data_IF_018983191099
#
_entry.id   IF_018983191099
#
_cell.length_a   1.000
_cell.length_b   1.000
_cell.length_c   1.000
_cell.angle_alpha   90.00
_cell.angle_beta   90.00
_cell.angle_gamma   90.00
#
_symmetry.space_group_name_H-M   'P 1'
#
loop_
_entity.id
_entity.type
_entity.pdbx_description
1 polymer ?
#
# COMPACT_ATOMS: atom_id res chain seq x y z
N UNK A 1 -1.50 -47.15 28.07
CA UNK A 1 0.24 -48.05 28.31
C UNK A 1 0.56 -48.04 30.03
N UNK A 2 -0.11 -49.13 30.67
CA UNK A 2 0.86 -49.33 32.00
C UNK A 2 2.89 -48.57 32.22
N UNK A 3 3.66 -47.82 32.29
CA UNK A 3 4.66 -47.88 31.89
C UNK A 3 5.18 -48.96 33.20
N UNK A 4 4.53 -48.70 34.25
CA UNK A 4 5.05 -50.02 35.79
C UNK A 4 4.92 -51.40 34.91
N UNK A 5 4.23 -51.66 34.24
CA UNK A 5 3.78 -52.88 34.02
C UNK A 5 4.75 -53.11 32.86
N UNK A 6 4.86 -52.41 32.00
CA UNK A 6 5.95 -52.56 31.10
C UNK A 6 7.46 -52.79 30.68
N UNK A 7 7.56 -52.05 32.29
CA UNK A 7 9.12 -51.93 32.87
C UNK A 7 9.56 -53.05 33.71
N UNK A 8 8.67 -53.90 34.19
CA UNK A 8 8.69 -55.08 35.04
C UNK A 8 8.46 -55.93 34.20
N UNK A 9 8.00 -55.65 33.10
CA UNK A 9 8.38 -57.07 31.53
C UNK A 9 9.46 -57.03 31.26
N UNK A 10 10.15 -55.72 30.70
CA UNK A 10 11.58 -55.93 30.27
C UNK A 10 12.32 -56.36 31.37
N UNK A 11 12.48 -56.20 32.85
CA UNK A 11 13.36 -56.55 33.86
C UNK A 11 13.06 -57.82 33.59
N UNK A 12 11.72 -58.44 33.78
CA UNK A 12 11.17 -60.05 33.82
C UNK A 12 12.26 -61.12 32.25
N UNK A 13 12.17 -60.28 31.18
CA UNK A 13 12.53 -61.00 30.23
C UNK A 13 14.15 -60.90 29.87
N UNK A 14 14.60 -59.54 30.46
CA UNK A 14 16.08 -59.58 30.26
C UNK A 14 16.72 -60.42 31.43
N UNK A 15 16.05 -60.76 32.73
CA UNK A 15 16.34 -62.05 33.64
C UNK A 15 16.16 -63.08 32.85
N UNK A 16 15.39 -63.69 32.31
CA UNK A 16 15.09 -64.50 31.39
C UNK A 16 16.09 -65.41 30.04
N UNK A 17 16.79 -64.12 29.79
CA UNK A 17 18.25 -64.30 28.83
C UNK A 17 19.51 -63.87 29.58
N UNK A 18 19.14 -64.53 30.98
CA UNK A 18 20.84 -63.91 32.15
C UNK A 18 21.53 -62.99 31.45
N UNK A 19 20.86 -61.49 30.72
CA UNK A 19 21.77 -60.68 31.26
C UNK A 19 21.30 -59.68 32.18
N UNK A 20 22.87 -58.79 32.46
CA UNK A 20 22.71 -57.52 33.59
C UNK A 20 21.89 -56.23 32.79
N UNK A 21 21.65 -55.52 33.85
CA UNK A 21 21.30 -53.84 32.90
C UNK A 21 22.47 -53.37 31.91
N UNK A 22 23.92 -53.13 32.68
CA UNK A 22 24.61 -53.09 31.80
C UNK A 22 24.86 -53.53 30.52
N UNK A 23 24.60 -55.03 30.32
CA UNK A 23 24.39 -55.81 28.99
C UNK A 23 23.85 -55.39 27.80
N UNK A 24 22.29 -55.21 28.62
CA UNK A 24 21.28 -54.47 27.81
C UNK A 24 21.50 -53.33 27.70
N UNK A 25 21.92 -52.57 28.05
CA UNK A 25 22.29 -51.11 27.59
C UNK A 25 23.57 -50.99 26.74
N UNK A 26 24.68 -52.08 26.63
CA UNK A 26 25.39 -52.12 25.68
C UNK A 26 25.41 -52.63 24.11
N UNK A 27 24.04 -53.73 24.36
CA UNK A 27 23.42 -53.97 22.79
C UNK A 27 22.90 -53.25 22.51
N UNK A 28 22.00 -52.25 23.34
CA UNK A 28 20.97 -51.28 22.86
C UNK A 28 22.19 -50.06 22.05
N UNK A 29 22.85 -49.85 22.67
CA UNK A 29 23.96 -48.13 22.50
C UNK A 29 23.38 -47.27 23.37
N UNK A 30 22.47 -47.74 24.71
CA UNK A 30 22.13 -46.63 26.20
C UNK A 30 22.83 -46.57 26.83
N UNK A 31 22.62 -46.07 28.13
CA UNK A 31 23.35 -46.22 29.09
C UNK A 31 22.80 -46.79 30.05
N UNK A 32 23.37 -47.77 31.24
CA UNK A 32 22.69 -48.60 32.31
C UNK A 32 21.60 -47.92 32.87
N UNK A 33 21.56 -46.59 33.41
CA UNK A 33 20.67 -45.74 33.84
C UNK A 33 19.36 -45.82 33.16
N UNK A 34 19.37 -45.54 31.83
CA UNK A 34 17.96 -45.63 30.61
C UNK A 34 17.75 -47.15 31.01
N UNK A 35 18.10 -47.85 31.05
CA UNK A 35 17.26 -49.44 30.96
C UNK A 35 16.98 -49.36 32.43
N UNK A 36 17.43 -49.09 33.87
CA UNK A 36 17.04 -48.81 35.22
C UNK A 36 15.81 -47.93 35.01
N UNK A 37 16.00 -46.89 34.59
CA UNK A 37 14.54 -45.71 34.40
C UNK A 37 13.48 -46.73 33.81
N UNK A 38 13.39 -47.53 32.69
CA UNK A 38 12.48 -48.56 31.54
C UNK A 38 12.08 -49.50 32.84
N UNK A 39 12.91 -50.07 33.41
CA UNK A 39 12.69 -51.22 34.21
C UNK A 39 11.79 -50.39 35.69
N UNK A 40 12.05 -49.54 36.09
CA UNK A 40 11.24 -48.94 37.35
C UNK A 40 10.03 -48.27 36.32
N UNK A 41 9.77 -48.18 35.29
CA UNK A 41 8.26 -47.27 34.85
C UNK A 41 8.81 -45.82 34.83
N UNK A 42 9.90 -45.21 35.15
CA UNK A 42 10.01 -43.65 35.11
C UNK A 42 9.55 -43.34 33.57
N UNK A 43 10.49 -43.76 32.57
CA UNK A 43 9.57 -43.62 31.22
C UNK A 43 9.88 -44.92 30.57
N UNK A 44 9.23 -44.39 28.92
CA UNK A 44 9.00 -45.64 27.77
C UNK A 44 10.34 -45.98 27.13
N UNK A 45 10.96 -46.52 26.55
CA UNK A 45 11.87 -46.53 25.64
C UNK A 45 11.67 -45.88 24.44
N UNK A 46 12.23 -45.00 23.59
CA UNK A 46 12.20 -44.24 22.32
C UNK A 46 11.33 -45.14 21.56
N UNK A 47 10.57 -44.55 20.33
CA UNK A 47 10.20 -45.28 19.35
C UNK A 47 11.17 -46.36 18.65
N UNK A 48 12.65 -45.60 18.22
CA UNK A 48 13.10 -46.46 17.87
C UNK A 48 14.28 -47.60 18.24
N UNK A 49 14.47 -47.48 19.71
CA UNK A 49 14.46 -48.35 20.55
C UNK A 49 13.45 -49.62 21.22
N UNK A 50 12.06 -49.43 20.22
CA UNK A 50 11.40 -50.94 20.68
C UNK A 50 11.63 -51.36 20.25
N UNK A 51 12.21 -51.59 18.35
CA UNK A 51 11.98 -52.86 17.61
C UNK A 51 13.37 -53.53 18.08
N UNK A 52 14.18 -52.75 18.22
CA UNK A 52 15.72 -53.42 18.74
C UNK A 52 15.65 -54.04 19.99
N UNK A 53 14.61 -53.48 21.09
CA UNK A 53 14.72 -54.14 22.20
C UNK A 53 14.02 -55.19 22.39
N UNK A 54 12.49 -55.22 21.02
CA UNK A 54 11.92 -56.43 21.42
C UNK A 54 12.44 -57.99 20.65
N UNK A 55 14.10 -57.39 19.94
CA UNK A 55 14.76 -58.00 19.19
C UNK A 55 15.69 -58.93 19.65
N UNK A 56 16.19 -58.12 21.06
CA UNK A 56 16.83 -58.66 21.92
C UNK A 56 16.41 -58.68 23.05
N UNK A 57 15.12 -58.60 23.39
CA UNK A 57 14.70 -59.88 24.45
C UNK A 57 13.87 -60.89 24.02
N UNK A 58 13.76 -61.29 22.42
CA UNK A 58 13.36 -62.37 21.89
C UNK A 58 11.64 -62.32 21.85
N UNK A 59 10.92 -61.27 21.66
CA UNK A 59 9.40 -60.98 22.03
C UNK A 59 9.30 -60.23 20.79
N UNK A 60 7.11 -60.22 20.72
CA UNK A 60 6.95 -59.69 19.45
C UNK A 60 7.01 -57.97 20.38
N UNK A 61 6.92 -57.00 19.16
CA UNK A 61 6.31 -55.68 19.60
C UNK A 61 5.29 -55.54 20.28
N UNK A 62 4.54 -56.46 20.00
CA UNK A 62 3.09 -55.90 21.01
C UNK A 62 2.99 -56.45 22.47
N UNK A 63 3.78 -58.16 22.44
CA UNK A 63 4.40 -58.12 23.74
C UNK A 63 4.88 -57.29 24.76
N UNK A 64 6.08 -56.60 23.98
CA UNK A 64 6.56 -55.46 24.83
C UNK A 64 5.10 -54.65 25.12
N UNK A 65 4.79 -54.11 24.68
CA UNK A 65 3.84 -52.81 24.69
C UNK A 65 2.63 -52.97 25.16
N UNK A 66 2.51 -54.20 25.55
CA UNK A 66 0.87 -55.01 26.50
C UNK A 66 1.88 -54.99 27.63
N UNK A 67 2.89 -55.26 27.89
CA UNK A 67 4.08 -55.66 28.96
C UNK A 67 2.86 -57.40 29.29
N UNK A 68 3.17 -58.28 28.78
CA UNK A 68 2.03 -59.50 29.02
C UNK A 68 3.11 -60.61 27.74
N UNK A 69 3.29 -61.97 27.84
CA UNK A 69 3.64 -62.86 26.95
C UNK A 69 2.77 -63.34 26.35
N UNK A 70 2.72 -64.06 25.20
CA UNK A 70 1.10 -64.22 24.60
C UNK A 70 0.19 -64.08 24.38
N UNK A 71 0.15 -62.37 24.01
CA UNK A 71 -1.10 -61.77 24.01
C UNK A 71 -2.32 -62.41 22.96
N UNK A 72 -3.11 -61.98 23.36
CA UNK A 72 -4.64 -62.47 22.33
C UNK A 72 -4.47 -61.55 21.03
N UNK A 73 -4.47 -61.89 20.04
CA UNK A 73 -4.56 -61.22 18.68
C UNK A 73 -5.38 -59.83 18.82
N UNK A 74 -6.25 -59.55 19.43
CA UNK A 74 -6.91 -58.76 19.89
C UNK A 74 -6.34 -57.83 20.34
N UNK A 75 -5.68 -57.99 21.53
CA UNK A 75 -4.59 -57.01 22.35
C UNK A 75 -3.52 -56.71 21.26
N UNK A 76 -3.02 -57.28 20.42
CA UNK A 76 -1.87 -56.71 19.51
C UNK A 76 -2.28 -55.73 18.29
N UNK A 77 -3.64 -56.12 17.96
CA UNK A 77 -4.09 -55.33 17.20
C UNK A 77 -4.39 -53.73 17.72
N UNK A 78 -4.80 -53.93 18.62
CA UNK A 78 -5.17 -52.81 19.76
C UNK A 78 -4.05 -52.10 20.33
N UNK A 79 -2.87 -52.55 20.33
CA UNK A 79 -1.35 -52.21 20.07
C UNK A 79 -1.23 -51.29 19.29
N UNK A 80 -1.14 -51.71 17.97
CA UNK A 80 -0.70 -51.58 16.75
C UNK A 80 -1.57 -50.24 16.45
N UNK A 81 -3.10 -50.31 16.55
CA UNK A 81 -4.06 -49.25 16.53
C UNK A 81 -3.61 -47.47 17.42
N UNK A 82 -3.06 -48.20 18.34
CA UNK A 82 -2.52 -47.05 19.49
C UNK A 82 -1.16 -46.55 19.13
N UNK A 83 -0.56 -47.28 18.57
CA UNK A 83 1.27 -46.41 18.58
C UNK A 83 0.84 -45.57 17.45
N UNK A 84 -0.41 -46.41 16.05
CA UNK A 84 -0.38 -45.83 14.84
C UNK A 84 -1.49 -44.07 14.47
N UNK A 85 -1.68 -44.10 16.01
CA UNK A 85 -2.95 -43.10 16.27
C UNK A 85 -1.84 -42.16 16.72
N UNK A 86 -0.94 -42.18 17.36
CA UNK A 86 -0.52 -41.05 18.60
C UNK A 86 0.78 -41.42 17.52
N UNK A 87 1.91 -41.83 16.48
CA UNK A 87 2.27 -41.26 14.85
C UNK A 87 1.88 -40.56 14.47
N UNK A 88 0.33 -40.72 14.41
CA UNK A 88 -0.54 -39.30 13.58
C UNK A 88 -0.94 -38.62 14.25
N UNK A 89 -0.96 -38.52 15.69
CA UNK A 89 -1.07 -37.08 16.05
C UNK A 89 0.41 -36.47 15.85
N UNK A 90 1.29 -37.08 16.59
CA UNK A 90 2.96 -36.27 16.52
C UNK A 90 2.98 -35.70 14.94
N UNK A 91 2.87 -36.68 13.94
CA UNK A 91 2.88 -35.82 12.76
C UNK A 91 2.01 -34.81 11.92
N UNK A 92 0.51 -34.75 12.26
CA UNK A 92 -0.39 -34.00 12.25
C UNK A 92 0.29 -32.40 13.12
N UNK A 93 0.75 -32.96 14.46
CA UNK A 93 1.45 -31.59 15.23
C UNK A 93 2.51 -31.38 14.36
N UNK A 94 3.38 -31.77 13.31
CA UNK A 94 5.03 -31.32 12.94
C UNK A 94 4.36 -30.59 11.73
N UNK A 95 3.41 -30.94 11.11
CA UNK A 95 2.64 -30.63 9.75
C UNK A 95 1.99 -29.40 10.29
N UNK A 96 1.22 -28.87 11.38
CA UNK A 96 0.41 -27.46 11.64
C UNK A 96 1.73 -26.71 11.84
N UNK A 97 2.40 -27.01 12.26
CA UNK A 97 3.49 -26.00 13.00
C UNK A 97 4.19 -25.67 11.82
N UNK A 98 4.28 -26.47 10.40
CA UNK A 98 4.99 -26.49 9.54
C UNK A 98 3.81 -25.44 8.67
N UNK A 99 2.58 -25.78 8.19
CA UNK A 99 1.69 -24.61 7.59
C UNK A 99 1.61 -23.42 8.62
N UNK A 100 1.78 -23.38 9.77
CA UNK A 100 1.44 -21.96 10.43
C UNK A 100 3.16 -20.83 9.91
N UNK A 101 3.85 -21.55 9.97
CA UNK A 101 5.26 -21.20 9.90
C UNK A 101 5.58 -20.80 8.17
N UNK A 102 4.45 -21.64 7.36
CA UNK A 102 4.54 -20.51 6.38
C UNK A 102 3.34 -19.48 5.87
N UNK A 103 2.49 -19.80 6.81
CA UNK A 103 1.53 -17.87 6.65
C UNK A 103 2.25 -16.90 7.26
N UNK A 104 2.95 -17.28 8.56
CA UNK A 104 3.95 -15.94 8.92
C UNK A 104 5.09 -15.64 7.90
N UNK A 105 5.69 -16.43 7.14
CA UNK A 105 6.56 -16.15 6.25
C UNK A 105 5.83 -15.52 5.20
N UNK A 106 4.66 -15.97 4.35
CA UNK A 106 3.51 -15.26 3.74
C UNK A 106 3.43 -14.21 3.99
N UNK A 107 2.90 -13.62 5.14
CA UNK A 107 2.70 -12.33 5.97
C UNK A 107 3.74 -11.36 6.09
N UNK A 108 4.98 -12.27 6.15
CA UNK A 108 6.45 -11.13 6.16
C UNK A 108 6.55 -10.63 4.69
N UNK A 109 6.09 -11.57 3.83
CA UNK A 109 6.52 -11.39 2.14
C UNK A 109 5.68 -10.18 1.74
N UNK A 110 4.13 -10.30 2.25
CA UNK A 110 3.34 -9.13 2.02
C UNK A 110 4.42 -7.77 2.29
N UNK A 111 4.02 -7.81 4.23
CA UNK A 111 5.03 -6.66 4.63
C UNK A 111 5.81 -5.91 3.92
N UNK A 112 6.94 -6.95 3.97
CA UNK A 112 7.92 -5.93 3.07
C UNK A 112 8.14 -6.03 1.37
N UNK A 113 7.24 -6.71 0.90
CA UNK A 113 6.95 -5.97 -0.64
C UNK A 113 6.14 -4.58 -0.63
N UNK A 114 5.38 -4.39 0.83
CA UNK A 114 4.64 -3.06 0.88
C UNK A 114 5.58 -1.89 1.36
N UNK A 115 6.53 -2.11 2.29
CA UNK A 115 7.71 -1.25 2.83
C UNK A 115 8.46 -0.35 1.82
N UNK A 116 9.13 -1.56 0.96
CA UNK A 116 10.70 -1.75 0.38
C UNK A 116 10.57 -1.33 -0.90
N UNK A 117 9.47 -2.02 -1.65
CA UNK A 117 9.53 -1.34 -3.16
C UNK A 117 8.64 0.01 -3.31
N UNK A 118 9.09 0.74 -4.45
CA UNK A 118 8.51 1.73 -4.16
C UNK A 118 7.19 1.15 -5.37
N UNK A 119 5.90 2.32 -5.46
CA UNK A 119 4.72 2.13 -5.63
C UNK A 119 4.86 1.80 -6.91
N UNK A 120 5.98 2.12 -7.94
CA UNK A 120 5.80 2.79 -9.72
C UNK A 120 6.38 1.12 -9.81
N UNK A 121 7.24 0.52 -8.94
CA UNK A 121 7.36 -0.69 -9.20
C UNK A 121 6.58 -2.22 -9.38
N UNK A 122 6.24 -2.72 -10.54
CA UNK A 122 5.28 -3.79 -10.69
C UNK A 122 6.00 -4.95 -9.78
N UNK A 123 7.27 -5.28 -9.26
CA UNK A 123 7.76 -6.31 -8.44
C UNK A 123 7.42 -6.17 -6.54
N UNK A 124 6.65 -4.79 -6.40
CA UNK A 124 5.83 -4.48 -5.26
C UNK A 124 4.44 -5.41 -5.37
N UNK A 125 3.62 -5.53 -6.38
CA UNK A 125 2.34 -6.47 -6.56
C UNK A 125 2.63 -7.62 -6.90
N UNK A 126 3.85 -8.33 -7.76
CA UNK A 126 4.24 -9.97 -7.63
C UNK A 126 4.64 -10.46 -6.35
N UNK A 127 5.45 -9.64 -5.97
CA UNK A 127 5.81 -10.72 -4.21
C UNK A 127 4.49 -10.11 -3.13
N UNK A 128 3.49 -9.85 -3.33
CA UNK A 128 2.29 -9.28 -2.84
C UNK A 128 1.39 -10.34 -3.03
N UNK A 129 1.37 -10.71 -4.36
CA UNK A 129 0.96 -11.70 -4.97
C UNK A 129 1.41 -13.49 -4.26
N UNK A 130 3.13 -13.23 -4.64
CA UNK A 130 3.39 -14.76 -4.06
C UNK A 130 2.86 -14.93 -2.66
N UNK A 131 2.94 -13.96 -1.93
CA UNK A 131 2.65 -13.72 -0.17
C UNK A 131 1.85 -14.28 0.09
N UNK A 132 0.56 -13.65 -0.84
CA UNK A 132 -0.73 -14.05 -0.53
C UNK A 132 -1.01 -15.73 -0.89
N UNK A 133 -0.41 -16.27 -1.82
CA UNK A 133 -0.42 -17.99 -2.23
C UNK A 133 0.28 -18.08 -1.01
N UNK A 134 1.24 -17.80 -0.73
CA UNK A 134 1.71 -18.83 0.87
C UNK A 134 0.80 -18.90 1.69
N UNK A 135 0.11 -17.40 2.18
CA UNK A 135 -0.63 -17.51 3.26
C UNK A 135 -1.70 -18.42 3.09
N UNK A 136 -2.81 -18.61 2.16
CA UNK A 136 -3.79 -18.79 1.61
C UNK A 136 -3.41 -20.71 1.98
N UNK A 137 -2.48 -20.94 1.10
CA UNK A 137 -2.18 -22.28 0.86
C UNK A 137 -1.64 -22.97 2.41
N UNK A 138 -0.81 -22.19 3.32
CA UNK A 138 -0.84 -22.50 5.05
C UNK A 138 -1.83 -22.25 5.43
N UNK A 139 -3.30 -21.38 5.26
CA UNK A 139 -4.48 -21.10 5.93
C UNK A 139 -5.49 -22.26 5.67
N UNK A 140 -5.68 -23.07 4.80
CA UNK A 140 -5.90 -23.85 3.67
C UNK A 140 -5.85 -25.20 4.66
N UNK A 141 -4.37 -25.74 4.49
CA UNK A 141 -3.81 -27.02 5.11
C UNK A 141 -4.45 -27.00 6.59
N UNK A 142 -4.37 -25.43 7.45
CA UNK A 142 -4.83 -25.93 8.47
C UNK A 142 -6.61 -26.25 9.06
N UNK A 143 -7.28 -25.64 7.97
CA UNK A 143 -8.68 -25.83 7.82
C UNK A 143 -8.77 -27.79 7.46
N UNK A 144 -8.25 -28.82 7.17
CA UNK A 144 -8.49 -29.96 6.88
C UNK A 144 -9.41 -30.87 8.06
N UNK A 145 -9.32 -30.42 8.86
CA UNK A 145 -9.98 -31.12 10.20
C UNK A 145 -11.68 -30.83 9.99
N UNK A 146 -11.87 -29.32 8.65
CA UNK A 146 -13.37 -29.47 8.37
C UNK A 146 -13.64 -29.99 7.15
N UNK A 147 -15.06 -30.06 6.57
CA UNK A 147 -15.89 -31.06 5.15
C UNK A 147 -14.82 -30.05 4.66
N UNK A 148 -14.86 -30.48 3.29
CA UNK A 148 -14.09 -30.08 2.12
C UNK A 148 -15.16 -28.81 1.48
N UNK A 149 -16.35 -28.66 1.93
CA UNK A 149 -17.05 -27.57 1.44
C UNK A 149 -16.63 -26.32 2.10
N UNK A 150 -16.93 -26.84 3.63
CA UNK A 150 -16.50 -25.64 4.36
C UNK A 150 -15.29 -24.67 4.26
N UNK A 151 -14.21 -25.48 4.19
CA UNK A 151 -12.91 -25.67 3.99
C UNK A 151 -12.42 -24.42 2.67
N UNK A 152 -13.51 -24.81 1.70
CA UNK A 152 -13.53 -23.91 0.38
C UNK A 152 -14.26 -22.83 0.77
N UNK A 153 -15.44 -22.60 1.57
CA UNK A 153 -16.23 -21.55 1.82
C UNK A 153 -15.23 -20.24 2.73
N UNK A 154 -14.27 -20.96 4.09
CA UNK A 154 -13.54 -20.08 4.73
C UNK A 154 -12.65 -19.61 4.28
N UNK A 155 -11.56 -20.33 3.02
CA UNK A 155 -10.56 -19.90 2.17
C UNK A 155 -11.00 -18.76 1.47
N UNK A 156 -11.87 -19.37 0.35
CA UNK A 156 -12.33 -17.94 -0.02
C UNK A 156 -13.05 -16.72 0.80
N UNK A 157 -13.69 -16.65 1.72
CA UNK A 157 -14.14 -15.74 2.66
C UNK A 157 -12.60 -14.79 3.00
N UNK A 158 -11.47 -15.64 3.35
CA UNK A 158 -10.59 -14.80 3.78
C UNK A 158 -9.55 -14.50 2.53
N UNK A 159 -9.67 -15.17 1.52
CA UNK A 159 -8.98 -14.43 0.16
C UNK A 159 -9.61 -13.21 -0.31
N UNK A 160 -10.97 -13.01 -0.50
CA UNK A 160 -11.70 -11.86 -0.11
C UNK A 160 -11.08 -10.64 0.42
N UNK A 161 -11.07 -11.26 2.13
CA UNK A 161 -10.74 -10.81 2.95
C UNK A 161 -9.91 -9.75 2.98
N UNK A 162 -8.38 -10.43 2.56
CA UNK A 162 -7.21 -9.90 2.35
C UNK A 162 -6.93 -9.39 1.33
N UNK A 163 -7.61 -9.60 0.23
CA UNK A 163 -7.58 -8.65 -1.49
C UNK A 163 -8.57 -7.46 -0.94
N UNK A 164 -9.41 -7.37 0.06
CA UNK A 164 -10.26 -5.84 0.12
C UNK A 164 -9.12 -5.01 1.11
N UNK A 165 -8.41 -5.75 1.93
CA UNK A 165 -7.31 -5.16 2.83
C UNK A 165 -6.69 -4.57 2.25
N UNK A 166 -6.07 -5.16 0.97
CA UNK A 166 -5.15 -4.71 0.35
C UNK A 166 -5.08 -3.93 -0.46
N UNK A 167 -6.09 -3.93 -1.37
CA UNK A 167 -6.82 -2.86 -2.16
C UNK A 167 -6.77 -1.53 -1.54
N UNK A 168 -7.66 -1.78 -0.39
CA UNK A 168 -7.97 -0.38 0.58
C UNK A 168 -6.99 0.12 1.02
N UNK A 169 -5.98 -0.45 1.73
CA UNK A 169 -4.39 0.34 2.07
C UNK A 169 -3.57 0.97 0.62
N UNK A 170 -3.98 0.18 -0.31
CA UNK A 170 -3.50 0.32 -1.65
C UNK A 170 -4.00 2.18 -2.36
N UNK A 171 -5.68 2.13 -2.05
CA UNK A 171 -6.16 3.06 -1.68
C UNK A 171 -5.48 4.52 -1.38
N UNK A 172 -5.70 4.09 -0.11
CA UNK A 172 -5.57 5.35 1.72
C UNK A 172 -3.85 5.22 1.02
N UNK A 173 -2.97 4.42 0.41
CA UNK A 173 -1.44 5.09 0.38
C UNK A 173 -1.89 6.16 -0.79
N UNK A 174 -2.15 6.00 -2.15
CA UNK A 174 -2.64 6.72 -3.30
C UNK A 174 -3.30 8.07 -2.49
N UNK A 175 -4.02 8.27 -1.84
CA UNK A 175 -4.58 9.83 -1.39
C UNK A 175 -3.66 10.39 -0.96
N UNK A 176 -2.89 9.09 0.63
CA UNK A 176 -2.15 10.90 1.62
C UNK A 176 -0.96 10.58 0.95
N UNK A 177 -0.10 9.60 0.07
CA UNK A 177 0.99 10.26 -0.55
C UNK A 177 0.96 10.39 -1.64
N UNK A 178 0.27 10.99 -2.40
CA UNK A 178 0.10 11.64 -3.69
C UNK A 178 0.94 10.30 -4.67
N UNK A 179 0.58 9.27 -4.88
CA UNK A 179 1.74 8.08 -4.96
C UNK A 179 0.42 6.87 -6.34
N UNK A 180 1.09 6.63 -7.53
CA UNK A 180 0.78 5.90 -8.07
C UNK A 180 -0.03 4.67 -7.49
N UNK A 181 -0.59 3.76 -7.52
CA UNK A 181 -1.40 2.44 -7.43
C UNK A 181 -0.43 1.31 -7.40
N UNK A 182 -0.52 1.05 -6.56
CA UNK A 182 0.43 -0.78 -6.85
C UNK A 182 -0.22 -1.74 -7.64
N UNK A 183 -1.72 -1.61 -7.34
CA UNK A 183 -2.29 -3.02 -7.67
C UNK A 183 -3.63 -1.97 -9.30
N UNK A 184 -2.48 -1.76 -10.50
CA UNK A 184 -3.15 -1.22 -11.33
C UNK A 184 -3.38 -2.54 -12.25
N UNK A 185 -4.33 -2.26 -12.97
CA UNK A 185 -4.42 -3.07 -14.05
C UNK A 185 -3.71 -2.71 -15.15
N UNK A 186 -3.62 -1.57 -15.36
CA UNK A 186 -3.05 -1.28 -16.76
C UNK A 186 -2.55 0.14 -16.87
N UNK A 187 -0.95 0.41 -17.58
CA UNK A 187 -0.78 1.90 -17.79
C UNK A 187 -0.57 2.48 -19.51
N UNK A 188 -1.22 3.67 -18.94
CA UNK A 188 -1.06 4.25 -20.61
C UNK A 188 -0.28 5.67 -20.69
N UNK A 189 0.68 5.65 -21.72
CA UNK A 189 1.59 6.74 -21.89
C UNK A 189 1.06 7.16 -22.90
N UNK A 190 1.74 8.79 -22.94
CA UNK A 190 0.84 9.65 -23.67
C UNK A 190 1.86 10.89 -24.32
N UNK A 191 2.29 10.82 -25.35
CA UNK A 191 3.29 12.07 -25.54
C UNK A 191 3.36 13.93 -24.85
N UNK A 192 1.91 13.41 -24.37
CA UNK A 192 1.43 15.27 -23.25
C UNK A 192 2.59 15.06 -22.28
N UNK A 193 3.05 14.98 -21.43
CA UNK A 193 3.09 14.89 -20.42
C UNK A 193 2.37 14.09 -19.00
N UNK A 194 1.37 12.67 -19.99
CA UNK A 194 0.02 12.39 -18.74
C UNK A 194 0.34 11.37 -18.71
N UNK A 195 0.69 10.49 -17.50
CA UNK A 195 0.66 8.86 -17.67
C UNK A 195 -0.89 8.31 -16.50
N UNK A 196 -1.39 7.48 -17.14
CA UNK A 196 -2.65 7.07 -16.45
C UNK A 196 -2.73 5.91 -16.23
N UNK A 197 -2.89 5.80 -15.04
CA UNK A 197 -3.03 4.34 -14.29
C UNK A 197 -4.05 3.73 -13.67
N UNK A 198 -4.84 3.16 -14.63
CA UNK A 198 -6.37 2.01 -14.43
C UNK A 198 -6.31 1.17 -12.98
N UNK A 199 -6.66 1.68 -11.95
CA UNK A 199 -7.29 0.76 -11.03
C UNK A 199 -8.37 -0.31 -10.85
N UNK A 200 -8.71 -0.90 -10.02
CA UNK A 200 -9.90 -1.49 -9.85
C UNK A 200 -10.92 -0.71 -9.41
N UNK A 201 -11.14 0.30 -8.65
CA UNK A 201 -12.18 0.94 -8.44
C UNK A 201 -12.16 2.71 -8.85
N UNK A 202 -10.89 2.97 -9.55
CA UNK A 202 -10.36 4.24 -9.47
C UNK A 202 -9.30 4.54 -10.67
N UNK A 203 -9.34 5.72 -11.24
CA UNK A 203 -7.92 6.00 -11.90
C UNK A 203 -7.03 6.85 -11.26
N UNK A 204 -5.66 6.95 -11.92
CA UNK A 204 -4.69 7.91 -11.66
C UNK A 204 -4.55 8.11 -12.84
N UNK A 205 -3.99 9.86 -12.49
CA UNK A 205 -3.28 10.35 -13.68
C UNK A 205 -2.38 11.11 -13.01
N UNK A 206 -0.93 10.69 -13.68
CA UNK A 206 0.45 11.77 -13.09
C UNK A 206 0.29 12.38 -14.06
N UNK A 207 0.67 14.12 -14.01
CA UNK A 207 0.52 14.76 -14.93
C UNK A 207 1.97 15.85 -14.55
N UNK A 208 2.09 16.27 -15.54
CA UNK A 208 3.82 17.01 -15.87
C UNK A 208 5.33 15.81 -15.06
N UNK A 209 5.25 14.57 -15.48
CA UNK A 209 6.24 13.67 -14.88
C UNK A 209 7.33 14.02 -15.45
N UNK A 210 7.89 13.91 -14.37
CA UNK A 210 9.46 14.31 -14.25
C UNK A 210 9.85 15.91 -14.15
N UNK A 211 8.83 16.49 -14.35
CA UNK A 211 9.18 17.98 -13.62
C UNK A 211 9.27 18.41 -12.02
N UNK A 212 9.65 19.62 -12.03
CA UNK A 212 9.41 19.71 -10.84
C UNK A 212 7.62 20.74 -10.12
N UNK A 213 6.75 20.26 -11.01
CA UNK A 213 5.42 20.64 -11.02
C UNK A 213 4.62 19.41 -11.36
N UNK A 214 5.11 18.44 -11.15
CA UNK A 214 4.54 17.00 -11.14
C UNK A 214 3.32 17.00 -10.10
N UNK A 215 2.04 16.77 -10.59
CA UNK A 215 0.80 16.09 -9.43
C UNK A 215 -0.19 15.64 -9.79
N UNK A 216 -0.41 14.67 -8.71
CA UNK A 216 -1.47 13.48 -8.78
C UNK A 216 -3.01 13.89 -8.94
N UNK A 217 -3.86 13.58 -9.90
CA UNK A 217 -5.78 13.22 -9.99
C UNK A 217 -6.09 11.81 -9.75
N UNK A 218 -6.86 11.88 -8.57
CA UNK A 218 -7.31 10.49 -8.52
C UNK A 218 -8.55 11.04 -8.64
N UNK A 219 -9.13 9.60 -9.61
CA UNK A 219 -10.75 9.94 -10.51
C UNK A 219 -11.07 8.63 -9.61
N UNK A 220 -12.35 8.19 -8.42
CA UNK A 220 -12.77 7.39 -7.92
C UNK A 220 -14.05 7.43 -9.12
N UNK A 221 -14.61 8.63 -10.22
CA UNK A 221 -15.85 8.52 -10.87
C UNK A 221 -15.61 7.61 -12.29
N UNK A 222 -14.49 7.31 -12.58
CA UNK A 222 -13.51 7.02 -13.80
C UNK A 222 -14.12 8.06 -15.22
N UNK A 223 -14.24 9.23 -14.76
CA UNK A 223 -15.43 9.93 -15.49
C UNK A 223 -14.27 10.16 -16.77
N UNK A 224 -13.15 10.55 -16.66
CA UNK A 224 -12.11 11.13 -17.09
C UNK A 224 -11.07 10.15 -18.12
N UNK A 225 -10.34 10.73 -19.13
CA UNK A 225 -9.60 9.91 -19.91
C UNK A 225 -8.17 10.81 -19.95
N UNK A 226 -7.03 10.54 -20.74
CA UNK A 226 -6.16 11.07 -20.80
C UNK A 226 -6.19 12.25 -21.34
N UNK A 227 -7.13 12.57 -22.45
CA UNK A 227 -7.60 13.90 -23.11
C UNK A 227 -8.58 14.59 -22.32
N UNK A 228 -9.01 14.57 -21.55
CA UNK A 228 -10.08 15.45 -20.72
C UNK A 228 -9.98 15.57 -19.20
N UNK A 229 -9.10 14.92 -18.54
CA UNK A 229 -8.54 15.10 -16.99
C UNK A 229 -8.02 16.41 -17.27
N UNK A 230 -8.66 17.39 -16.08
CA UNK A 230 -8.11 18.77 -15.45
C UNK A 230 -6.42 18.87 -15.65
N UNK A 231 -6.01 19.40 -16.39
CA UNK A 231 -4.60 19.98 -16.60
C UNK A 231 -4.35 20.94 -15.79
N UNK A 232 -3.46 21.55 -15.58
CA UNK A 232 -2.73 22.40 -15.09
C UNK A 232 -0.95 23.16 -15.62
N UNK A 233 -0.30 24.25 -15.82
CA UNK A 233 0.99 23.75 -16.21
C UNK A 233 1.82 24.43 -15.00
N UNK A 234 0.80 24.70 -14.12
CA UNK A 234 1.53 25.56 -12.77
C UNK A 234 1.08 23.95 -11.16
N UNK A 235 2.27 24.51 -10.70
CA UNK A 235 2.42 23.36 -9.24
C UNK A 235 1.06 23.97 -8.97
N UNK A 236 -0.05 22.83 -8.71
CA UNK A 236 -1.13 22.39 -8.20
C UNK A 236 -1.44 22.71 -6.63
N UNK A 237 -0.41 21.71 -6.21
CA UNK A 237 0.28 22.05 -4.59
C UNK A 237 -0.03 23.15 -4.21
N UNK A 238 0.96 24.05 -4.47
CA UNK A 238 0.79 25.34 -4.26
C UNK A 238 -0.12 26.39 -4.98
N UNK A 239 -0.74 26.26 -6.43
CA UNK A 239 -1.59 27.30 -7.16
C UNK A 239 -2.76 26.74 -7.00
N UNK A 240 -3.38 25.81 -6.96
CA UNK A 240 -4.44 25.44 -6.87
C UNK A 240 -6.05 25.52 -5.80
N UNK A 241 -6.49 25.65 -6.41
CA UNK A 241 -7.83 26.75 -6.29
C UNK A 241 -7.97 26.33 -4.65
N UNK A 242 -7.76 25.01 -4.22
CA UNK A 242 -8.21 24.52 -2.80
C UNK A 242 -7.29 25.01 -1.62
N UNK A 243 -6.02 25.39 -2.40
CA UNK A 243 -4.41 26.30 -1.37
C UNK A 243 -5.06 27.75 -1.36
N UNK A 244 -5.31 28.23 -2.39
CA UNK A 244 -5.87 29.81 -2.72
C UNK A 244 -7.12 30.17 -1.97
N UNK A 245 -7.96 29.67 -2.03
CA UNK A 245 -9.48 29.88 -1.48
C UNK A 245 -9.37 30.44 -0.19
N UNK A 246 -8.66 29.81 0.89
CA UNK A 246 -8.22 30.30 2.14
C UNK A 246 -7.67 31.67 2.45
N UNK A 247 -7.26 32.23 1.15
CA UNK A 247 -6.88 33.71 1.07
C UNK A 247 -7.90 34.65 1.13
N UNK A 248 -9.06 34.22 0.31
CA UNK A 248 -9.95 34.88 0.21
C UNK A 248 -10.43 36.14 1.49
N UNK A 249 -10.35 37.61 0.87
CA UNK A 249 -10.68 38.70 1.60
C UNK A 249 -11.78 39.50 0.63
N UNK A 250 -12.21 40.38 1.78
CA UNK A 250 -13.07 41.28 1.10
C UNK A 250 -12.13 42.97 0.79
N UNK A 251 -11.22 42.78 1.27
CA UNK A 251 -10.23 44.26 1.05
C UNK A 251 -8.73 43.68 1.17
N UNK A 252 -8.51 44.51 -0.17
CA UNK A 252 -6.70 44.71 -0.28
C UNK A 252 -6.28 45.61 0.86
N UNK A 253 -6.11 44.94 2.28
CA UNK A 253 -5.68 45.77 3.07
C UNK A 253 -4.86 44.91 4.32
N UNK A 254 -4.84 43.36 4.41
CA UNK A 254 -4.26 42.97 5.00
C UNK A 254 -2.91 42.15 4.30
N UNK A 255 -1.83 43.02 4.33
CA UNK A 255 -0.62 42.91 3.64
C UNK A 255 -0.13 41.47 3.88
N UNK A 256 0.04 40.61 4.79
CA UNK A 256 0.01 39.37 5.05
C UNK A 256 -0.21 38.32 4.52
N UNK A 257 -1.68 38.55 4.59
CA UNK A 257 -2.81 37.77 3.68
C UNK A 257 -2.80 37.79 2.22
N UNK A 258 -2.45 38.91 1.62
CA UNK A 258 -2.20 39.12 0.11
C UNK A 258 -1.05 38.31 -0.10
N UNK A 259 0.42 39.02 0.44
CA UNK A 259 1.82 37.93 0.44
C UNK A 259 1.38 36.49 0.12
N UNK A 260 1.00 36.03 1.18
CA UNK A 260 0.29 34.99 1.42
C UNK A 260 -0.26 34.00 0.11
N UNK A 261 -1.20 34.42 -0.39
CA UNK A 261 -1.99 34.70 -1.77
C UNK A 261 -1.06 34.24 -2.79
N UNK A 262 -0.31 35.69 -3.15
CA UNK A 262 1.02 35.84 -3.69
C UNK A 262 2.33 35.34 -3.91
N UNK A 263 2.85 34.60 -2.73
CA UNK A 263 3.27 33.59 -2.57
C UNK A 263 3.30 32.28 -2.88
N UNK A 264 1.62 31.71 -3.47
CA UNK A 264 0.93 31.09 -3.56
C UNK A 264 0.80 31.04 -4.91
N UNK A 265 0.76 32.20 -6.00
CA UNK A 265 0.25 32.02 -7.59
C UNK A 265 1.92 31.53 -7.64
N UNK A 266 1.17 31.52 -9.22
CA UNK A 266 2.65 31.11 -10.34
C UNK A 266 3.49 32.19 -10.35
N UNK A 267 4.82 32.76 -10.93
CA UNK A 267 6.00 33.00 -10.72
C UNK A 267 6.19 33.41 -9.43
N UNK A 268 6.05 33.17 -7.98
CA UNK A 268 6.34 33.85 -6.76
C UNK A 268 7.93 33.23 -6.58
N UNK A 269 8.14 31.48 -7.10
CA UNK A 269 9.66 30.98 -6.66
C UNK A 269 10.42 31.53 -7.51
N UNK A 270 10.58 33.11 -8.36
CA UNK A 270 11.61 33.55 -8.72
C UNK A 270 11.88 35.05 -8.42
N UNK A 271 11.03 35.07 -7.00
CA UNK A 271 11.11 36.32 -6.19
C UNK A 271 10.00 37.45 -6.66
N UNK A 272 9.95 38.01 -5.81
CA UNK A 272 8.78 39.33 -5.86
C UNK A 272 9.10 40.76 -4.71
N UNK A 273 8.50 41.69 -4.83
CA UNK A 273 7.97 42.54 -4.08
C UNK A 273 6.54 43.07 -4.91
N UNK A 274 5.74 43.32 -3.84
CA UNK A 274 4.68 44.31 -3.94
C UNK A 274 4.27 45.01 -3.28
N UNK A 275 3.25 45.82 -3.69
CA UNK A 275 3.30 47.42 -3.07
C UNK A 275 1.61 47.43 -3.26
N UNK A 276 1.07 47.87 -2.43
CA UNK A 276 -0.61 48.13 -2.47
C UNK A 276 -1.05 49.78 -2.28
N UNK A 277 -0.99 50.19 -3.36
CA UNK A 277 -1.67 51.97 -3.69
C UNK A 277 -3.22 51.64 -3.83
N UNK A 278 -4.10 51.79 -2.73
CA UNK A 278 -5.69 51.80 -2.25
C UNK A 278 -6.01 50.43 -3.38
N UNK A 279 -7.10 50.46 -4.23
CA UNK A 279 -7.19 49.26 -4.61
C UNK A 279 -6.40 49.21 -5.63
N UNK A 280 -5.01 49.22 -6.20
CA UNK A 280 -4.25 48.92 -7.11
C UNK A 280 -3.22 47.60 -6.25
N UNK A 281 -2.83 46.87 -6.63
CA UNK A 281 -1.87 45.74 -6.45
C UNK A 281 -0.81 45.55 -7.75
N UNK A 282 0.77 46.46 -7.13
CA UNK A 282 1.58 46.26 -7.96
C UNK A 282 2.63 44.98 -7.58
N UNK A 283 3.03 43.97 -8.43
CA UNK A 283 4.13 43.08 -8.54
C UNK A 283 5.32 43.03 -9.18
N UNK A 284 6.15 43.55 -8.50
CA UNK A 284 7.32 43.31 -8.88
C UNK A 284 8.10 42.29 -8.98
N UNK A 285 8.26 41.83 -9.98
CA UNK A 285 9.02 40.62 -10.14
C UNK A 285 10.48 40.51 -10.37
N UNK A 286 11.22 40.05 -9.35
CA UNK A 286 12.65 39.93 -10.13
C UNK A 286 13.34 38.93 -11.28
N UNK A 287 12.44 38.56 -12.13
CA UNK A 287 12.94 38.07 -13.89
C UNK A 287 12.69 39.04 -14.79
N UNK A 288 13.18 38.39 -15.54
CA UNK A 288 12.72 39.01 -16.95
C UNK A 288 12.17 37.99 -17.58
N UNK A 289 10.58 38.78 -18.33
CA UNK A 289 10.09 37.87 -18.83
C UNK A 289 10.24 36.99 -20.20
N UNK A 290 11.09 37.75 -21.19
CA UNK A 290 11.56 37.05 -22.31
C UNK A 290 12.50 35.81 -22.04
N UNK A 291 13.34 35.49 -21.19
CA UNK A 291 14.01 34.05 -20.65
C UNK A 291 13.00 33.12 -20.08
N UNK A 292 11.94 33.20 -19.26
CA UNK A 292 10.95 32.15 -19.08
C UNK A 292 9.43 32.10 -19.52
N UNK A 293 9.39 33.09 -21.09
CA UNK A 293 8.29 32.99 -21.31
C UNK A 293 8.34 31.65 -22.46
N UNK A 294 9.06 30.30 -22.17
CA UNK A 294 9.06 29.48 -22.77
C UNK A 294 7.69 28.27 -22.87
N UNK A 295 7.04 28.58 -23.78
CA UNK A 295 6.12 27.81 -24.31
C UNK A 295 4.16 28.77 -23.57
N UNK A 296 5.18 29.80 -23.73
CA UNK A 296 3.94 31.19 -22.91
C UNK A 296 3.85 30.84 -21.46
N UNK A 297 4.21 30.07 -20.73
CA UNK A 297 4.66 30.35 -19.66
C UNK A 297 4.11 31.56 -18.82
N UNK A 298 4.90 32.51 -18.92
CA UNK A 298 4.59 33.74 -18.53
C UNK A 298 3.34 34.65 -18.60
N UNK A 299 2.96 34.15 -19.23
CA UNK A 299 1.43 34.30 -19.76
C UNK A 299 0.52 34.12 -19.82
N UNK A 300 0.18 32.66 -19.43
CA UNK A 300 -0.24 31.78 -18.91
C UNK A 300 -0.59 32.32 -17.47
N UNK A 301 0.57 32.52 -16.52
CA UNK A 301 0.70 32.80 -15.37
C UNK A 301 -0.29 34.03 -14.64
N UNK A 302 0.43 35.31 -16.06
CA UNK A 302 -0.11 36.53 -15.46
C UNK A 302 -2.17 36.17 -15.63
N UNK A 303 -2.49 35.64 -16.87
CA UNK A 303 -3.47 35.44 -16.94
C UNK A 303 -4.24 35.10 -15.55
N UNK A 304 -3.89 33.98 -15.18
CA UNK A 304 -3.86 32.67 -14.00
C UNK A 304 -3.88 33.59 -12.97
N UNK A 305 -2.83 34.40 -12.48
CA UNK A 305 -2.58 35.23 -11.65
C UNK A 305 -3.59 36.57 -11.29
N UNK A 306 -4.01 36.73 -12.26
CA UNK A 306 -5.23 37.92 -12.69
C UNK A 306 -6.58 37.48 -12.47
N UNK A 307 -6.95 36.22 -12.92
CA UNK A 307 -8.28 36.15 -12.60
C UNK A 307 -8.33 35.72 -11.41
N UNK A 308 -7.39 34.94 -10.39
CA UNK A 308 -7.49 34.20 -9.23
C UNK A 308 -7.44 35.55 -8.06
N UNK A 309 -7.07 36.31 -8.48
CA UNK A 309 -6.68 37.57 -7.07
C UNK A 309 -8.35 38.45 -7.35
N UNK A 310 -8.19 39.27 -8.75
CA UNK A 310 -9.84 39.36 -9.12
C UNK A 310 -10.90 38.56 -8.34
N UNK A 311 -10.52 37.34 -8.09
CA UNK A 311 -12.06 36.36 -7.79
C UNK A 311 -11.71 36.59 -6.46
N UNK A 312 -10.72 36.63 -5.91
CA UNK A 312 -10.49 36.36 -4.53
C UNK A 312 -10.00 37.47 -3.12
N UNK A 313 -10.23 39.00 -4.07
CA UNK A 313 -10.33 39.86 -3.37
C UNK A 313 -10.88 41.26 -4.16
N UNK A 314 -11.93 41.30 -3.15
CA UNK A 314 -13.26 41.75 -3.79
C UNK A 314 -13.36 43.12 -4.38
N UNK A 315 -12.26 44.06 -3.39
CA UNK A 315 -12.48 45.63 -4.17
C UNK A 315 -10.71 46.12 -4.69
N UNK A 316 -10.26 44.56 -5.19
CA UNK A 316 -9.13 44.78 -6.33
C UNK A 316 -9.76 45.37 -7.19
N UNK A 317 -8.79 46.68 -8.07
CA UNK A 317 -9.57 47.02 -9.18
C UNK A 317 -8.32 46.88 -10.74
N UNK A 318 -7.42 47.19 -10.03
CA UNK A 318 -6.29 47.13 -11.10
C UNK A 318 -4.93 46.02 -10.10
N UNK A 319 -4.37 45.53 -11.16
CA UNK A 319 -3.21 44.91 -10.91
C UNK A 319 -2.04 45.04 -11.85
N UNK A 320 -0.91 45.58 -11.75
CA UNK A 320 0.64 45.39 -12.57
C UNK A 320 1.21 44.63 -12.22
N UNK A 321 1.87 44.03 -13.54
CA UNK A 321 2.63 43.34 -13.35
C UNK A 321 4.36 43.92 -13.74
N UNK A 322 5.60 44.14 -13.13
CA UNK A 322 6.16 44.81 -13.57
C UNK A 322 7.68 43.74 -13.30
N UNK A 323 8.02 43.25 -14.49
CA UNK A 323 9.33 42.62 -14.65
C UNK A 323 11.26 43.45 -15.50
N UNK A 324 11.87 43.08 -14.99
CA UNK A 324 13.15 43.98 -15.84
C UNK A 324 13.01 44.12 -17.46
N UNK A 325 11.77 45.17 -17.52
CA UNK A 325 12.04 45.92 -18.74
C UNK A 325 10.52 45.48 -19.44
N UNK A 326 9.77 45.21 -19.37
CA UNK A 326 8.51 45.14 -19.12
C UNK A 326 7.33 45.60 -17.89
N UNK A 327 6.47 45.80 -18.44
CA UNK A 327 5.18 45.91 -17.10
C UNK A 327 3.87 45.61 -18.18
N UNK A 328 3.08 45.12 -17.36
CA UNK A 328 1.42 44.46 -17.77
C UNK A 328 0.68 44.92 -16.68
N UNK A 329 -0.57 46.00 -17.22
CA UNK A 329 -1.58 46.14 -15.90
C UNK A 329 -2.68 45.63 -17.10
N UNK A 330 -3.44 45.07 -15.54
CA UNK A 330 -4.98 44.40 -15.86
C UNK A 330 -5.55 45.36 -15.37
N UNK A 331 -6.78 45.52 -15.66
CA UNK A 331 -8.37 46.17 -14.86
C UNK A 331 -9.41 44.79 -14.78
N UNK A 332 -10.03 45.11 -13.84
CA UNK A 332 -11.16 43.84 -13.27
C UNK A 332 -12.23 44.88 -14.49
N UNK A 333 -12.35 45.35 -14.82
CA UNK A 333 -13.58 45.35 -16.15
C UNK A 333 -12.76 44.72 -17.18
N UNK A 334 -12.00 44.54 -17.71
CA UNK A 334 -11.30 44.38 -18.44
C UNK A 334 -11.27 42.74 -18.14
N UNK A 335 -10.96 41.90 -16.78
CA UNK A 335 -11.34 40.54 -17.17
C UNK A 335 -12.45 40.13 -17.02
N UNK A 336 -13.40 41.00 -16.49
CA UNK A 336 -14.90 40.66 -16.73
C UNK A 336 -15.70 40.78 -18.40
N UNK A 337 -14.96 41.98 -18.64
CA UNK A 337 -15.31 41.65 -20.27
C UNK A 337 -14.73 40.54 -21.20
N UNK A 338 -13.55 40.56 -21.30
CA UNK A 338 -12.87 39.93 -22.32
C UNK A 338 -12.77 38.07 -21.75
N UNK A 339 -12.01 38.08 -20.47
CA UNK A 339 -12.45 36.50 -20.18
C UNK A 339 -13.22 35.89 -20.40
N UNK A 340 -13.56 34.61 -21.25
CA UNK A 340 -14.63 33.75 -21.14
C UNK A 340 -15.02 32.90 -20.27
N UNK A 341 -16.42 32.80 -19.89
CA UNK A 341 -17.19 32.23 -18.60
C UNK A 341 -16.70 32.87 -17.76
N UNK A 342 -15.87 33.99 -17.40
CA UNK A 342 -15.60 34.78 -15.78
C UNK A 342 -16.95 34.61 -14.78
N UNK A 343 -17.90 34.94 -15.47
CA UNK A 343 -19.54 35.02 -14.48
C UNK A 343 -19.53 33.75 -14.04
N UNK A 344 -19.26 32.51 -14.41
CA UNK A 344 -19.36 30.95 -13.96
C UNK A 344 -18.10 30.56 -12.87
N UNK A 345 -16.84 31.21 -12.91
CA UNK A 345 -16.22 31.09 -11.98
C UNK A 345 -16.54 31.35 -10.87
N UNK A 346 -17.33 32.56 -10.62
CA UNK A 346 -18.35 33.19 -8.99
C UNK A 346 -19.53 33.04 -8.97
N UNK A 347 -19.79 32.21 -8.41
CA UNK A 347 -21.54 31.82 -7.69
C UNK A 347 -21.50 32.59 -6.87
N UNK A 348 -22.83 33.71 -7.05
CA UNK A 348 -23.59 34.48 -5.63
C UNK A 348 -21.79 34.72 -4.94
N UNK A 349 -20.95 35.31 -5.21
CA UNK A 349 -19.63 35.58 -4.82
C UNK A 349 -18.90 34.35 -4.00
N UNK A 350 -19.10 33.23 -3.86
CA UNK A 350 -18.66 32.59 -3.69
C UNK A 350 -17.86 31.68 -4.71
N UNK A 351 -16.56 31.24 -4.70
CA UNK A 351 -15.89 30.37 -5.90
C UNK A 351 -16.40 28.94 -5.95
N UNK A 352 -16.55 28.59 -6.72
CA UNK A 352 -17.13 26.95 -7.30
C UNK A 352 -15.82 26.46 -7.55
N UNK A 353 -14.83 25.75 -7.03
CA UNK A 353 -13.74 24.89 -7.35
C UNK A 353 -13.98 24.41 -8.79
N UNK A 354 -15.07 23.93 -8.70
CA UNK A 354 -15.08 22.67 -10.08
C UNK A 354 -15.15 23.88 -11.56
N UNK A 355 -15.75 24.86 -11.23
CA UNK A 355 -16.12 25.97 -12.41
C UNK A 355 -15.04 26.32 -12.50
N UNK A 356 -14.38 26.54 -11.46
CA UNK A 356 -12.08 27.46 -11.75
C UNK A 356 -11.33 26.30 -12.01
N UNK A 357 -11.57 24.94 -12.02
CA UNK A 357 -10.55 24.08 -12.63
C UNK A 357 -11.19 24.26 -13.84
N UNK A 358 -12.30 23.91 -14.18
CA UNK A 358 -12.80 23.69 -15.69
C UNK A 358 -12.40 25.21 -16.65
N UNK A 359 -12.44 26.14 -15.95
CA UNK A 359 -12.61 27.43 -16.76
C UNK A 359 -11.42 28.42 -16.67
N UNK A 360 -10.58 27.74 -15.74
CA UNK A 360 -9.35 28.50 -15.28
C UNK A 360 -8.37 27.32 -15.76
N UNK A 361 -7.60 26.43 -14.85
CA UNK A 361 -6.59 25.49 -14.55
C UNK A 361 -6.70 24.75 -15.94
N UNK A 362 -7.40 24.46 -16.67
CA UNK A 362 -7.32 24.06 -17.89
C UNK A 362 -7.38 24.76 -19.31
N UNK A 363 -7.75 25.99 -19.14
CA UNK A 363 -7.82 27.00 -19.83
C UNK A 363 -6.00 27.11 -20.15
N UNK A 364 -5.39 27.46 -19.50
CA UNK A 364 -3.78 27.82 -19.22
C UNK A 364 -3.17 26.29 -20.26
N UNK A 365 -3.12 25.53 -20.57
CA UNK A 365 -3.15 24.36 -21.24
C UNK A 365 -3.40 24.80 -22.89
N UNK A 366 -4.16 25.57 -23.28
CA UNK A 366 -4.26 25.97 -24.57
C UNK A 366 -4.00 27.58 -25.13
N UNK A 367 -2.58 27.06 -25.72
CA UNK A 367 -1.84 28.10 -26.20
C UNK A 367 -2.46 29.35 -27.18
N UNK A 368 -3.24 28.82 -27.58
CA UNK A 368 -4.56 29.70 -28.65
C UNK A 368 -5.03 30.51 -27.72
N UNK A 369 -5.74 29.99 -26.66
CA UNK A 369 -6.50 30.75 -25.74
C UNK A 369 -5.71 31.61 -25.18
N UNK A 370 -4.63 31.43 -25.16
CA UNK A 370 -3.48 32.42 -24.63
C UNK A 370 -3.33 33.33 -25.09
N UNK A 371 -2.67 32.71 -26.68
CA UNK A 371 -2.55 33.95 -27.54
C UNK A 371 -3.64 35.06 -27.65
N UNK A 372 -4.48 34.58 -27.84
CA UNK A 372 -5.80 35.54 -28.79
C UNK A 372 -6.40 36.15 -27.02
N UNK A 373 -6.41 36.09 -25.82
CA UNK A 373 -6.73 36.83 -25.10
C UNK A 373 -5.67 37.60 -24.42
N UNK A 374 -4.59 37.33 -24.21
CA UNK A 374 -3.02 38.03 -24.13
C UNK A 374 -3.23 39.25 -24.37
N UNK A 375 -3.55 39.81 -25.17
CA UNK A 375 -3.54 41.22 -25.59
C UNK A 375 -4.73 41.80 -25.37
N UNK A 376 -5.77 41.20 -25.11
CA UNK A 376 -6.74 41.54 -25.40
C UNK A 376 -6.86 42.03 -23.51
N UNK A 377 -6.58 41.11 -22.84
CA UNK A 377 -6.66 41.38 -21.14
C UNK A 377 -5.43 42.60 -20.39
N UNK A 378 -4.30 42.37 -21.17
CA UNK A 378 -3.28 43.23 -20.72
C UNK A 378 -3.27 44.27 -21.68
N UNK A 379 -2.96 45.39 -21.28
CA UNK A 379 -2.42 46.41 -21.47
C UNK A 379 -0.69 46.72 -21.21
N UNK A 380 0.21 46.64 -22.39
CA UNK A 380 1.59 46.52 -22.53
C UNK A 380 1.95 48.30 -22.23
N UNK A 381 2.77 48.62 -21.22
CA UNK A 381 3.26 50.13 -20.71
C UNK A 381 4.54 50.31 -20.92
#
# INVERSE_FOLDING_TARGET
>A
MDTLKIGKFIARMRKEKNMTQEDLARILGVTNKTISRWENGNYMPDLSLLKPLSEVLDISLNELLSGEKDISVQKANENISNITNYSNLVINKVLKNIYITLMFLGLFLIISALLVTSPESSWGSIYTAIGLCMFIIGFNRCLKKYNIIWQWILTLGVTVLCLGLLLFFDYLNVIENKSVPRFRLSVTYTSEDVIEYDALFYKVFRINHDTPNEYYIVDNSKNYNVSTVPKSPFNRNVSGIDNLIKYKNKYLGNNSNTGNLINSLPLANYGYAFEIDGTNLIINYYMTDWYYNDNLYVNKALIYNSVSLFSLIDNLDNITYNFSGSSYCVNRNNIVDNYPNYSKILNNDEINKNTFNKYVENMMNDDSFIENNFSEIFEES
#
